data_IF_277643177013
#
_entry.id   IF_277643177013
#
_cell.length_a   1.000
_cell.length_b   1.000
_cell.length_c   1.000
_cell.angle_alpha   90.00
_cell.angle_beta   90.00
_cell.angle_gamma   90.00
#
_symmetry.space_group_name_H-M   'P 1'
#
loop_
_entity.id
_entity.type
_entity.pdbx_description
1 polymer ?
#
# COMPACT_ATOMS: atom_id res chain seq x y z
N UNK A 1 30.39 -45.20 -15.19
CA UNK A 1 30.72 -44.20 -14.21
C UNK A 1 29.17 -42.93 -14.15
N UNK A 2 28.02 -43.60 -13.41
CA UNK A 2 26.93 -42.39 -13.63
C UNK A 2 27.01 -41.33 -12.80
N UNK A 3 26.50 -40.28 -14.03
CA UNK A 3 26.64 -38.72 -13.23
C UNK A 3 26.01 -38.27 -11.76
N UNK A 4 26.39 -38.46 -11.16
CA UNK A 4 25.76 -37.91 -9.18
C UNK A 4 25.17 -36.37 -9.93
N UNK A 5 25.51 -35.47 -10.42
CA UNK A 5 25.18 -34.17 -11.12
C UNK A 5 23.72 -34.05 -11.67
N UNK A 6 23.30 -35.20 -12.44
CA UNK A 6 21.87 -35.41 -12.61
C UNK A 6 21.17 -35.95 -11.59
N UNK A 7 21.45 -36.43 -10.84
CA UNK A 7 20.45 -36.82 -9.52
C UNK A 7 19.97 -35.37 -8.29
N UNK A 8 21.58 -34.56 -8.17
CA UNK A 8 21.18 -33.38 -7.56
C UNK A 8 20.51 -32.91 -8.28
N UNK A 9 20.37 -32.37 -9.53
CA UNK A 9 19.59 -31.32 -10.32
C UNK A 9 18.59 -31.79 -10.36
N UNK A 10 18.14 -32.79 -10.85
CA UNK A 10 16.78 -33.49 -10.26
C UNK A 10 15.75 -33.18 -8.67
N UNK A 11 16.57 -33.44 -8.11
CA UNK A 11 16.28 -33.11 -6.35
C UNK A 11 16.00 -31.58 -6.28
N UNK A 12 16.88 -30.68 -6.81
CA UNK A 12 16.63 -29.40 -7.14
C UNK A 12 15.94 -28.63 -7.32
N UNK A 13 15.33 -29.29 -8.67
CA UNK A 13 13.85 -29.34 -9.37
C UNK A 13 12.93 -29.42 -8.88
N UNK A 14 12.42 -30.52 -8.18
CA UNK A 14 11.63 -31.04 -7.50
C UNK A 14 11.66 -30.36 -5.76
N UNK A 15 12.57 -30.08 -4.95
CA UNK A 15 12.43 -28.62 -4.36
C UNK A 15 11.70 -27.49 -4.48
N UNK A 16 12.32 -26.76 -5.55
CA UNK A 16 11.69 -25.84 -6.32
C UNK A 16 10.08 -25.91 -6.54
N UNK A 17 10.02 -26.82 -6.87
CA UNK A 17 8.61 -26.95 -8.14
C UNK A 17 7.63 -27.30 -6.22
N UNK A 18 8.08 -27.95 -5.36
CA UNK A 18 7.33 -27.86 -4.41
C UNK A 18 7.14 -26.65 -3.72
N UNK A 19 7.75 -25.48 -4.00
CA UNK A 19 8.05 -24.55 -3.28
C UNK A 19 6.73 -23.47 -3.96
N UNK A 20 6.77 -23.47 -5.01
CA UNK A 20 6.34 -22.63 -6.04
C UNK A 20 4.93 -22.74 -5.92
N UNK A 21 3.85 -23.71 -4.78
CA UNK A 21 2.64 -24.00 -5.12
C UNK A 21 2.07 -23.74 -3.41
N UNK A 22 2.79 -22.61 -2.43
CA UNK A 22 2.66 -22.42 -1.41
C UNK A 22 2.01 -21.03 -0.83
N UNK A 23 0.71 -20.75 -1.61
CA UNK A 23 0.20 -19.46 -1.29
C UNK A 23 -0.47 -20.21 -0.30
N UNK A 24 -0.40 -19.67 1.10
CA UNK A 24 -1.58 -19.93 1.93
C UNK A 24 -2.75 -19.22 1.80
N UNK A 25 -3.52 -20.06 1.51
CA UNK A 25 -5.57 -20.39 2.11
C UNK A 25 -6.08 -20.21 0.27
N UNK A 26 -7.33 -20.57 1.10
CA UNK A 26 -7.97 -20.79 -0.63
C UNK A 26 -8.32 -19.21 -1.36
N UNK A 27 -8.53 -19.62 -2.83
CA UNK A 27 -9.23 -18.23 -3.80
C UNK A 27 -10.00 -18.15 -3.90
N UNK A 28 -10.59 -16.86 -3.61
CA UNK A 28 -11.83 -16.77 -3.68
C UNK A 28 -12.60 -17.23 -4.97
N UNK A 29 -13.61 -18.11 -4.71
CA UNK A 29 -14.68 -18.23 -5.92
C UNK A 29 -16.15 -18.12 -5.81
N UNK A 30 -16.56 -17.19 -6.70
CA UNK A 30 -17.59 -16.51 -6.67
C UNK A 30 -18.79 -17.68 -6.39
N UNK A 31 -19.44 -17.59 -5.14
CA UNK A 31 -20.59 -18.78 -4.96
C UNK A 31 -21.55 -18.20 -6.24
N UNK A 32 -22.17 -19.77 -6.05
CA UNK A 32 -23.35 -19.33 -7.37
C UNK A 32 -24.80 -19.32 -6.38
N UNK A 33 -25.53 -18.21 -6.35
CA UNK A 33 -26.76 -18.52 -5.93
C UNK A 33 -28.10 -19.08 -6.60
N UNK A 34 -28.31 -20.26 -5.41
CA UNK A 34 -29.59 -20.99 -6.40
C UNK A 34 -30.52 -20.16 -6.35
N UNK A 35 -30.72 -20.08 -8.04
CA UNK A 35 -32.05 -19.20 -8.28
C UNK A 35 -32.97 -20.51 -8.62
N UNK A 36 -34.34 -20.25 -8.32
CA UNK A 36 -35.64 -21.38 -8.14
C UNK A 36 -35.52 -21.16 -10.17
N UNK A 37 -35.72 -22.28 -10.67
CA UNK A 37 -35.88 -21.88 -12.25
C UNK A 37 -37.40 -21.89 -12.41
N UNK A 38 -38.29 -21.91 -11.39
CA UNK A 38 -39.92 -21.31 -11.83
C UNK A 38 -40.13 -20.63 -10.60
N UNK A 39 -41.02 -19.36 -10.50
CA UNK A 39 -41.41 -18.94 -9.92
C UNK A 39 -43.16 -18.94 -9.35
N UNK A 40 -43.94 -18.90 -7.95
CA UNK A 40 -44.54 -19.91 -7.52
C UNK A 40 -45.90 -19.13 -8.42
N UNK A 41 -45.75 -17.71 -8.49
CA UNK A 41 -46.95 -17.37 -9.34
C UNK A 41 -46.47 -16.39 -11.01
N UNK A 42 -46.33 -17.40 -11.49
CA UNK A 42 -45.70 -17.16 -13.02
C UNK A 42 -46.59 -16.96 -13.89
N UNK A 43 -47.54 -17.10 -13.89
CA UNK A 43 -48.78 -16.77 -14.95
C UNK A 43 -48.86 -15.56 -15.28
N UNK A 44 -48.80 -15.05 -16.33
CA UNK A 44 -49.13 -13.41 -16.58
C UNK A 44 -47.37 -12.87 -16.96
N UNK A 45 -46.30 -13.25 -16.37
CA UNK A 45 -44.97 -12.82 -16.30
C UNK A 45 -44.46 -13.16 -17.46
N UNK A 46 -43.36 -12.70 -17.90
CA UNK A 46 -42.50 -12.68 -19.40
C UNK A 46 -40.97 -12.90 -18.12
N UNK A 47 -40.32 -13.51 -19.27
CA UNK A 47 -39.02 -13.95 -18.67
C UNK A 47 -38.13 -12.37 -18.92
N UNK A 48 -37.54 -11.77 -17.90
CA UNK A 48 -36.54 -10.50 -17.69
C UNK A 48 -35.42 -10.81 -18.62
N UNK A 49 -35.10 -10.65 -19.68
CA UNK A 49 -33.51 -10.64 -20.14
C UNK A 49 -32.60 -10.20 -19.10
N UNK A 50 -32.03 -10.25 -18.45
CA UNK A 50 -30.78 -9.04 -17.52
C UNK A 50 -29.85 -8.42 -18.75
N UNK A 51 -29.84 -6.87 -18.56
CA UNK A 51 -29.16 -6.21 -18.96
C UNK A 51 -28.27 -5.13 -18.13
N UNK A 52 -27.79 -5.92 -17.07
CA UNK A 52 -26.87 -4.77 -16.29
C UNK A 52 -25.97 -3.97 -16.70
N UNK A 53 -25.40 -4.88 -18.23
CA UNK A 53 -24.22 -4.25 -18.83
C UNK A 53 -23.95 -3.22 -19.92
N UNK A 54 -25.32 -3.08 -19.82
CA UNK A 54 -25.99 -1.81 -20.71
C UNK A 54 -25.45 -0.65 -19.82
N UNK A 55 -24.60 -0.05 -20.35
CA UNK A 55 -24.62 1.42 -19.98
C UNK A 55 -26.30 2.29 -20.32
N UNK A 56 -27.01 2.76 -19.55
CA UNK A 56 -28.24 3.47 -19.66
C UNK A 56 -28.03 4.80 -20.05
N UNK A 57 -27.14 5.52 -19.46
CA UNK A 57 -26.39 6.91 -20.15
C UNK A 57 -27.75 7.75 -19.11
N UNK A 58 -28.55 8.64 -20.18
CA UNK A 58 -29.16 9.17 -19.51
C UNK A 58 -30.52 8.82 -19.63
N UNK A 59 -31.35 8.19 -18.55
CA UNK A 59 -32.07 7.41 -18.60
C UNK A 59 -33.32 8.19 -18.84
N UNK A 60 -33.19 9.38 -17.75
CA UNK A 60 -33.87 10.19 -17.09
C UNK A 60 -34.84 10.79 -18.30
N UNK A 61 -33.65 11.08 -19.60
CA UNK A 61 -34.10 11.77 -20.41
C UNK A 61 -36.01 11.50 -21.60
N UNK A 62 -36.03 10.02 -21.08
CA UNK A 62 -37.14 9.47 -21.52
C UNK A 62 -38.32 10.12 -21.12
N UNK A 63 -38.15 10.40 -19.93
CA UNK A 63 -39.42 10.95 -19.46
C UNK A 63 -39.75 12.39 -20.04
N UNK A 64 -38.66 12.90 -20.90
CA UNK A 64 -39.11 14.54 -21.91
C UNK A 64 -39.26 15.83 -20.68
N UNK A 65 -38.61 15.61 -19.43
CA UNK A 65 -38.78 16.55 -18.41
C UNK A 65 -37.72 17.54 -17.82
N UNK A 66 -37.54 18.37 -18.35
CA UNK A 66 -36.11 19.29 -18.55
C UNK A 66 -36.20 19.48 -16.87
N UNK A 67 -37.44 19.45 -16.18
CA UNK A 67 -36.66 19.83 -14.84
C UNK A 67 -35.50 18.86 -14.19
N UNK A 68 -36.60 17.37 -14.38
CA UNK A 68 -35.47 16.72 -14.14
C UNK A 68 -34.08 16.32 -14.73
N UNK A 69 -34.20 16.23 -15.98
CA UNK A 69 -32.53 16.52 -16.32
C UNK A 69 -31.66 17.95 -15.71
N UNK A 70 -32.68 19.02 -15.66
CA UNK A 70 -31.63 19.82 -14.91
C UNK A 70 -30.98 19.45 -13.61
N UNK A 71 -31.66 18.73 -12.39
CA UNK A 71 -32.00 18.44 -11.11
C UNK A 71 -31.14 17.19 -11.53
N UNK A 72 -30.83 16.25 -12.50
CA UNK A 72 -29.84 15.02 -12.34
C UNK A 72 -28.00 15.77 -12.91
N UNK A 73 -28.49 16.45 -13.70
CA UNK A 73 -27.08 17.49 -14.34
C UNK A 73 -26.17 17.89 -12.87
N UNK A 74 -26.82 18.21 -11.81
CA UNK A 74 -26.44 18.89 -10.83
C UNK A 74 -25.99 17.73 -9.87
N UNK A 75 -27.01 16.87 -9.80
CA UNK A 75 -26.42 15.83 -8.97
C UNK A 75 -24.91 15.27 -9.25
N UNK A 76 -24.70 15.65 -10.85
CA UNK A 76 -23.06 14.67 -11.28
C UNK A 76 -22.11 15.87 -10.60
N UNK A 77 -22.42 16.84 -10.80
CA UNK A 77 -21.10 18.18 -10.69
C UNK A 77 -21.35 18.30 -9.21
N UNK A 78 -22.13 18.43 -8.33
CA UNK A 78 -22.31 18.83 -7.10
C UNK A 78 -22.90 18.47 -5.45
N UNK A 79 -23.23 16.67 -6.11
CA UNK A 79 -23.31 15.86 -5.13
C UNK A 79 -22.03 15.59 -4.38
N UNK A 80 -22.28 16.12 -3.03
CA UNK A 80 -21.15 16.18 -2.29
C UNK A 80 -20.53 14.52 -1.47
N UNK A 81 -21.31 13.62 -1.97
CA UNK A 81 -21.56 11.89 -1.49
C UNK A 81 -20.81 11.37 -2.76
N UNK A 82 -21.20 11.48 -3.65
CA UNK A 82 -20.33 11.07 -4.60
C UNK A 82 -18.48 11.37 -5.30
N UNK A 83 -18.65 12.71 -4.71
CA UNK A 83 -17.10 13.41 -4.52
C UNK A 83 -16.29 12.13 -3.64
N UNK A 84 -17.00 12.30 -1.97
CA UNK A 84 -16.59 11.44 -0.74
C UNK A 84 -16.12 10.05 -1.94
N UNK A 85 -17.31 9.42 -2.36
CA UNK A 85 -17.23 8.01 -3.15
C UNK A 85 -16.26 8.18 -3.93
N UNK A 86 -15.73 8.97 -4.28
CA UNK A 86 -14.58 9.08 -5.83
C UNK A 86 -13.26 9.16 -5.20
N UNK A 87 -13.16 9.96 -4.00
CA UNK A 87 -12.36 9.70 -3.12
C UNK A 87 -11.64 8.87 -2.62
N UNK A 88 -13.05 8.12 -2.24
CA UNK A 88 -12.28 6.99 -1.11
C UNK A 88 -11.91 5.58 -2.25
N UNK A 89 -12.92 5.83 -3.83
CA UNK A 89 -11.76 4.80 -4.40
C UNK A 89 -10.85 5.06 -4.38
N UNK A 90 -10.14 6.31 -5.15
CA UNK A 90 -8.68 7.02 -4.98
C UNK A 90 -7.30 6.48 -4.20
N UNK A 91 -8.58 6.55 -2.77
CA UNK A 91 -7.45 6.15 -2.05
C UNK A 91 -7.49 4.48 -1.74
N UNK A 92 -8.33 4.15 -2.18
CA UNK A 92 -8.22 2.32 -1.81
C UNK A 92 -7.53 1.81 -3.13
N UNK A 93 -7.37 2.21 -4.01
CA UNK A 93 -6.35 2.45 -5.47
C UNK A 93 -4.84 2.48 -4.75
N UNK A 94 -4.98 3.95 -4.20
CA UNK A 94 -3.23 3.96 -3.86
C UNK A 94 -3.22 3.04 -2.61
N UNK A 95 -3.80 2.62 -1.82
CA UNK A 95 -3.73 1.38 -0.81
C UNK A 95 -2.84 -0.03 -1.82
N UNK A 96 -3.32 -0.34 -2.87
CA UNK A 96 -3.24 -1.45 -3.67
C UNK A 96 -1.31 -1.25 -3.64
N UNK A 97 -1.35 -0.06 -4.34
CA UNK A 97 -0.05 0.62 -5.34
C UNK A 97 0.95 0.36 -3.64
N UNK A 98 0.36 0.59 -2.39
CA UNK A 98 1.33 0.69 -1.44
C UNK A 98 1.38 -0.57 -0.91
N UNK A 99 0.94 -1.59 -0.98
CA UNK A 99 0.89 -3.11 -0.67
C UNK A 99 1.80 -3.51 -1.53
N UNK A 100 1.57 -3.07 -2.73
CA UNK A 100 2.49 -3.20 -3.68
C UNK A 100 4.23 -3.59 -3.71
N UNK A 101 4.21 -2.24 -3.12
CA UNK A 101 5.33 -1.72 -2.64
C UNK A 101 6.61 -2.77 -1.92
N UNK A 102 5.46 -3.56 -0.74
CA UNK A 102 6.22 -4.25 0.00
C UNK A 102 6.78 -5.58 -0.77
N UNK A 103 6.31 -5.82 -1.83
CA UNK A 103 6.94 -7.06 -2.72
C UNK A 103 8.68 -6.47 -3.21
N UNK A 104 8.90 -5.18 -2.86
CA UNK A 104 10.64 -4.72 -3.44
C UNK A 104 11.05 -3.94 -1.81
N UNK A 105 12.36 -3.98 -2.32
CA UNK A 105 13.14 -3.70 -0.97
C UNK A 105 12.96 -2.26 -0.61
N UNK A 106 13.11 -2.48 0.39
CA UNK A 106 13.13 -0.65 0.79
C UNK A 106 14.65 -0.54 1.10
N UNK A 107 15.03 1.18 0.74
CA UNK A 107 16.22 1.20 0.66
C UNK A 107 15.97 2.69 1.76
N UNK A 108 17.09 2.53 2.63
CA UNK A 108 16.74 3.91 3.95
C UNK A 108 18.63 4.34 3.20
N UNK A 109 18.37 5.83 3.54
CA UNK A 109 19.60 6.63 3.94
C UNK A 109 19.37 7.74 4.75
N UNK A 110 20.43 7.35 6.26
CA UNK A 110 20.58 8.55 7.05
C UNK A 110 21.86 8.75 7.16
N UNK A 111 21.46 10.55 7.23
CA UNK A 111 23.00 11.35 7.58
C UNK A 111 22.85 11.62 8.90
N UNK A 112 23.78 12.37 9.20
CA UNK A 112 23.97 12.46 11.29
C UNK A 112 25.29 13.49 11.21
N UNK A 113 25.15 14.59 11.59
CA UNK A 113 26.05 15.00 11.81
C UNK A 113 26.35 15.57 12.85
N UNK A 114 27.41 15.32 14.14
CA UNK A 114 27.33 15.84 15.38
C UNK A 114 28.56 16.45 15.79
N UNK A 115 28.44 17.64 16.53
CA UNK A 115 29.79 18.78 16.48
C UNK A 115 29.78 18.58 18.19
N UNK A 116 30.82 17.74 18.83
CA UNK A 116 31.09 18.01 20.23
C UNK A 116 32.33 18.93 20.70
N UNK A 117 32.10 19.90 21.38
CA UNK A 117 32.90 21.04 22.09
C UNK A 117 33.10 20.28 23.47
N UNK A 118 34.46 20.50 23.45
CA UNK A 118 35.13 20.15 25.32
C UNK A 118 34.86 21.47 25.55
N UNK A 119 33.59 22.33 25.99
CA UNK A 119 33.20 22.88 26.70
C UNK A 119 34.84 23.36 28.11
N UNK A 120 36.06 24.23 27.77
CA UNK A 120 36.80 23.74 28.99
C UNK A 120 36.44 25.43 30.19
N UNK A 121 35.26 24.69 30.43
CA UNK A 121 34.41 25.99 31.55
C UNK A 121 35.38 24.93 32.99
N UNK A 122 36.99 25.46 32.99
CA UNK A 122 37.31 24.89 34.51
C UNK A 122 39.37 25.64 34.82
N UNK A 123 39.21 26.92 33.52
CA UNK A 123 40.35 27.39 34.26
C UNK A 123 40.46 27.85 35.73
N UNK A 124 41.58 27.40 36.19
CA UNK A 124 41.66 27.56 37.65
C UNK A 124 42.43 28.61 37.64
N UNK A 125 41.95 29.80 37.73
CA UNK A 125 42.91 31.47 37.83
C UNK A 125 43.82 30.79 39.35
N UNK A 126 45.16 30.50 39.22
CA UNK A 126 45.97 30.45 39.66
C UNK A 126 46.29 32.12 40.67
N UNK A 127 46.47 32.27 41.42
CA UNK A 127 46.48 33.61 41.47
C UNK A 127 47.88 33.69 42.32
N UNK A 128 49.02 33.77 41.75
CA UNK A 128 50.31 33.74 42.52
C UNK A 128 50.42 35.03 43.54
N UNK A 129 51.39 34.75 44.60
CA UNK A 129 51.83 36.48 46.02
C UNK A 129 52.26 37.54 45.21
N UNK A 130 52.43 37.01 43.67
CA UNK A 130 53.07 38.68 43.08
C UNK A 130 51.81 39.65 42.50
N UNK A 131 50.52 38.90 42.45
CA UNK A 131 49.67 39.41 41.86
C UNK A 131 49.39 39.36 40.56
N UNK A 132 49.96 38.38 40.00
CA UNK A 132 50.23 38.24 38.63
C UNK A 132 48.96 36.92 38.87
N UNK A 133 47.94 36.45 37.80
CA UNK A 133 47.26 35.46 37.32
C UNK A 133 47.93 34.95 36.19
N UNK A 134 47.91 33.25 36.80
CA UNK A 134 48.21 32.79 35.50
C UNK A 134 46.89 31.31 35.10
N UNK A 135 46.26 31.93 34.02
CA UNK A 135 44.77 30.93 33.81
C UNK A 135 45.30 30.42 32.80
N UNK A 136 45.34 28.65 32.23
CA UNK A 136 45.50 28.01 31.37
C UNK A 136 44.08 28.15 30.36
N UNK A 137 43.86 29.17 29.41
CA UNK A 137 42.94 28.90 28.45
C UNK A 137 42.77 27.04 27.71
N UNK A 138 42.39 26.68 28.69
CA UNK A 138 42.03 25.12 28.17
C UNK A 138 41.25 25.51 26.56
N UNK A 139 42.74 25.41 25.59
CA UNK A 139 41.67 25.31 24.00
C UNK A 139 40.80 23.96 23.78
N UNK A 140 39.82 24.36 23.75
CA UNK A 140 38.54 23.10 23.75
C UNK A 140 38.31 23.01 22.62
N UNK A 141 39.26 22.00 21.75
CA UNK A 141 38.90 21.57 20.47
C UNK A 141 37.52 21.02 20.49
N UNK A 142 36.50 21.78 19.23
CA UNK A 142 35.27 21.28 18.75
C UNK A 142 35.61 20.13 17.67
N UNK A 143 35.27 19.49 18.00
CA UNK A 143 35.08 17.97 16.82
C UNK A 143 33.98 17.71 16.02
N UNK A 144 34.04 17.72 14.79
CA UNK A 144 32.61 17.51 13.90
C UNK A 144 32.88 16.22 13.14
N UNK A 145 31.52 15.33 13.79
CA UNK A 145 31.43 14.02 13.21
C UNK A 145 30.45 13.74 12.32
N UNK A 146 30.87 13.20 10.74
CA UNK A 146 29.63 13.38 10.35
C UNK A 146 29.77 11.71 9.79
N UNK A 147 28.41 11.26 9.32
CA UNK A 147 28.34 9.48 9.38
C UNK A 147 26.54 9.52 8.35
N UNK A 148 27.31 8.66 7.28
CA UNK A 148 26.51 8.50 6.17
C UNK A 148 26.27 7.21 5.89
N UNK A 149 25.03 6.48 6.14
CA UNK A 149 24.64 5.02 6.26
C UNK A 149 23.85 4.94 5.22
N UNK A 150 23.72 3.75 4.37
CA UNK A 150 22.48 3.32 3.79
C UNK A 150 22.01 2.02 3.76
N UNK A 151 21.12 1.53 4.19
CA UNK A 151 20.18 0.01 4.54
C UNK A 151 19.61 -0.10 3.53
N UNK A 152 19.77 -1.43 3.48
CA UNK A 152 18.40 -1.98 2.59
C UNK A 152 17.73 -3.28 3.33
N UNK A 153 16.49 -3.43 3.25
CA UNK A 153 15.61 -4.44 4.05
C UNK A 153 14.86 -5.05 2.49
N UNK A 154 14.66 -6.42 2.96
CA UNK A 154 13.62 -6.91 1.73
C UNK A 154 13.13 -8.65 2.22
N UNK A 155 12.22 -8.60 2.40
CA UNK A 155 11.45 -9.64 2.63
C UNK A 155 10.82 -10.21 1.68
N UNK A 156 11.54 -11.39 1.25
CA UNK A 156 10.92 -12.32 -0.23
C UNK A 156 9.55 -13.09 0.28
N UNK A 157 8.82 -12.64 -0.82
CA UNK A 157 7.09 -13.58 -0.24
C UNK A 157 7.13 -15.13 -0.62
N UNK A 158 8.02 -15.51 -0.39
CA UNK A 158 7.79 -17.42 -0.04
C UNK A 158 6.53 -17.99 0.29
N UNK A 159 5.62 -17.60 1.06
CA UNK A 159 4.51 -18.19 1.10
C UNK A 159 3.57 -17.10 0.84
N UNK A 160 3.74 -16.18 0.37
CA UNK A 160 2.57 -15.91 -0.42
C UNK A 160 1.74 -14.66 0.63
N UNK A 161 2.09 -14.35 1.61
CA UNK A 161 1.34 -13.09 2.38
C UNK A 161 1.54 -12.31 1.60
N UNK A 162 2.21 -11.45 1.13
CA UNK A 162 2.40 -10.21 0.45
C UNK A 162 1.29 -10.22 -0.62
N UNK A 163 1.28 -11.02 -1.19
CA UNK A 163 0.34 -11.57 -2.61
C UNK A 163 -0.52 -11.28 -1.94
N UNK A 164 -1.32 -12.25 -1.09
CA UNK A 164 -2.31 -12.55 -0.37
C UNK A 164 -3.12 -10.99 0.08
N UNK A 165 -2.26 -10.13 1.13
CA UNK A 165 -2.76 -8.41 0.98
C UNK A 165 -2.80 -7.83 0.36
N UNK A 166 -2.32 -7.93 -1.10
CA UNK A 166 -2.48 -7.09 -2.36
C UNK A 166 -3.78 -7.36 -3.23
N UNK A 167 -4.41 -9.17 -2.86
CA UNK A 167 -5.09 -9.59 -3.25
C UNK A 167 -6.68 -8.82 -2.58
N UNK A 168 -6.57 -9.11 -1.17
CA UNK A 168 -7.61 -8.23 -0.44
C UNK A 168 -7.53 -6.77 -0.36
N UNK A 169 -6.42 -6.05 -0.31
CA UNK A 169 -6.65 -4.70 -1.24
C UNK A 169 -7.52 -4.28 -2.94
N UNK A 170 -6.44 -5.38 -3.75
CA UNK A 170 -7.59 -4.72 -4.99
C UNK A 170 -9.09 -5.36 -4.39
N UNK A 171 -9.31 -6.51 -4.06
CA UNK A 171 -11.32 -6.66 -3.73
C UNK A 171 -11.70 -5.54 -3.25
N UNK A 172 -10.85 -4.79 -1.86
CA UNK A 172 -11.29 -3.39 -1.27
C UNK A 172 -11.70 -2.13 -2.74
N UNK A 173 -10.50 -2.30 -3.58
CA UNK A 173 -10.69 -1.19 -4.24
C UNK A 173 -12.11 -1.55 -5.52
N UNK A 174 -12.08 -2.87 -5.80
CA UNK A 174 -13.60 -3.06 -6.26
C UNK A 174 -14.67 -2.73 -5.81
N UNK A 175 -14.73 -3.24 -4.43
CA UNK A 175 -15.90 -2.95 -3.60
C UNK A 175 -16.16 -1.44 -3.75
N UNK A 176 -15.22 -0.37 -3.46
CA UNK A 176 -15.10 0.84 -3.54
C UNK A 176 -15.70 0.83 -4.77
N UNK A 177 -15.36 0.68 -5.97
CA UNK A 177 -15.92 1.02 -7.23
C UNK A 177 -17.17 0.48 -7.47
N UNK A 178 -17.79 -0.18 -6.72
CA UNK A 178 -19.18 -0.77 -6.89
C UNK A 178 -19.96 -0.16 -6.00
N UNK A 179 -19.56 0.69 -5.04
CA UNK A 179 -19.99 1.63 -4.33
C UNK A 179 -20.03 2.91 -4.91
N UNK A 180 -19.21 3.00 -6.22
CA UNK A 180 -19.29 4.71 -6.67
C UNK A 180 -20.12 4.31 -7.80
N UNK A 181 -20.40 3.49 -8.50
CA UNK A 181 -21.26 3.15 -9.83
C UNK A 181 -22.94 2.96 -9.55
#
# INVERSE_FOLDING_TARGET
MKHPLFRSAALAGLGAAALAGCAVGPNYVRPTAPISPTFKEAAGWSHAAPADTLDRGDWWSLFGDPALSALEARVQVSNQNIAAAEAAYRQARALVSEQRASLFPTVNLSGSGTRSGSGGGGGTLIVNPDGSTSGGAGGGSARSTYRASMGASWEPDVWGRIRRTIEGARAQAEASAADLA
#
